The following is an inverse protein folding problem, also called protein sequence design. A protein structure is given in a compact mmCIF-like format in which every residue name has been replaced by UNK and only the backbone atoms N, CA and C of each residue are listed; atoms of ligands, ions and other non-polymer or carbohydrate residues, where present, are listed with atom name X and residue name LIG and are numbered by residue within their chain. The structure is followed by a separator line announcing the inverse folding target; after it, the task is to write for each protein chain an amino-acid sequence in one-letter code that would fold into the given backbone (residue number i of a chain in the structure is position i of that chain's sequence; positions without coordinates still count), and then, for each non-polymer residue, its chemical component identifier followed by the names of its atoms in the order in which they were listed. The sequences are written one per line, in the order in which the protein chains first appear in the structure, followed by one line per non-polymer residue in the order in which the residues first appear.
data_IF_635462944811
#
_entry.id   IF_635462944811
#
_cell.length_a   1.000
_cell.length_b   1.000
_cell.length_c   1.000
_cell.angle_alpha   90.00
_cell.angle_beta   90.00
_cell.angle_gamma   90.00
#
_symmetry.space_group_name_H-M   'P 1'
#
loop_
_entity.id
_entity.type
_entity.pdbx_description
1 polymer ?
#
# COMPACT_ATOMS: atom_id res chain seq x y z
N UNK A 1 5.45 1.52 6.62
CA UNK A 1 6.18 1.31 5.29
C UNK A 1 5.64 -0.16 5.04
N UNK A 2 4.73 -0.16 3.62
CA UNK A 2 4.40 -1.09 3.30
C UNK A 2 4.64 -1.69 2.27
N UNK A 3 5.45 -3.45 1.69
CA UNK A 3 5.80 -3.40 0.54
C UNK A 3 5.09 -4.14 0.07
N UNK A 4 4.91 -4.23 -1.75
CA UNK A 4 3.27 -4.78 -2.33
C UNK A 4 4.07 -4.68 -3.50
N UNK A 5 3.95 -6.09 -4.46
CA UNK A 5 4.37 -6.27 -5.60
C UNK A 5 2.99 -7.06 -6.31
N UNK A 6 2.96 -5.96 -7.20
CA UNK A 6 1.28 -6.37 -7.86
C UNK A 6 2.05 -6.93 -9.50
N UNK A 7 1.57 -7.70 -9.60
CA UNK A 7 1.14 -8.35 -11.23
C UNK A 7 0.04 -8.65 -12.07
N UNK A 8 0.40 -7.50 -13.08
CA UNK A 8 -0.90 -7.75 -13.67
C UNK A 8 -0.98 -8.53 -15.34
N UNK A 9 -1.64 -9.67 -15.56
CA UNK A 9 -1.42 -11.00 -16.56
C UNK A 9 -2.67 -10.05 -17.28
N UNK A 10 -2.42 -9.02 -18.40
CA UNK A 10 -3.28 -9.21 -19.23
C UNK A 10 -4.10 -10.14 -20.27
N UNK A 11 -3.58 -10.88 -20.07
CA UNK A 11 -3.85 -12.37 -21.06
C UNK A 11 -5.24 -13.39 -20.37
N UNK A 12 -4.12 -13.59 -19.44
CA UNK A 12 -5.17 -14.22 -18.12
C UNK A 12 -6.58 -13.59 -17.16
N UNK A 13 -6.48 -12.06 -17.72
CA UNK A 13 -6.99 -10.86 -17.14
C UNK A 13 -7.25 -11.15 -15.47
N UNK A 14 -5.74 -11.49 -15.02
CA UNK A 14 -5.57 -11.81 -13.48
C UNK A 14 -4.54 -10.80 -12.89
N UNK A 15 -5.24 -10.22 -11.72
CA UNK A 15 -4.09 -9.44 -11.09
C UNK A 15 -3.83 -10.31 -10.13
N UNK A 16 -2.55 -9.86 -9.95
CA UNK A 16 -1.90 -10.67 -7.96
C UNK A 16 -1.59 -9.61 -7.86
N UNK A 17 -1.55 -10.07 -6.19
CA UNK A 17 -1.00 -8.84 -5.32
C UNK A 17 0.06 -9.62 -4.18
N UNK A 18 1.45 -9.66 -4.14
CA UNK A 18 2.12 -9.87 -2.94
C UNK A 18 2.69 -9.14 -2.15
N UNK A 19 2.18 -9.25 -0.95
CA UNK A 19 2.79 -8.27 0.46
C UNK A 19 4.12 -9.01 0.51
N UNK A 20 5.30 -8.02 0.64
CA UNK A 20 6.28 -8.72 1.38
C UNK A 20 6.42 -7.66 2.89
N UNK A 21 6.64 -8.87 3.83
CA UNK A 21 6.90 -8.18 5.48
C UNK A 21 7.98 -7.24 5.21
N UNK A 22 7.80 -6.27 5.93
CA UNK A 22 8.46 -5.08 5.81
C UNK A 22 9.74 -5.27 7.15
N UNK A 23 9.83 -6.54 7.83
CA UNK A 23 10.54 -7.11 8.58
C UNK A 23 11.48 -8.03 7.82
N UNK A 24 10.98 -8.35 6.41
CA UNK A 24 11.77 -9.32 5.79
C UNK A 24 13.39 -9.37 5.60
N UNK A 25 14.17 -10.11 5.76
CA UNK A 25 15.51 -9.94 6.27
C UNK A 25 16.18 -9.68 4.98
N UNK A 26 16.80 -8.84 4.19
CA UNK A 26 17.27 -9.08 2.71
C UNK A 26 19.53 -8.98 3.33
N UNK A 27 19.89 -9.16 1.90
CA UNK A 27 21.34 -8.85 2.34
C UNK A 27 22.27 -7.99 2.38
N UNK A 28 21.75 -7.08 2.87
CA UNK A 28 22.55 -5.59 3.35
C UNK A 28 23.65 -5.76 4.05
N UNK A 29 24.34 -4.26 3.57
CA UNK A 29 25.35 -3.64 4.18
C UNK A 29 24.95 -3.02 5.79
N UNK A 30 23.86 -2.49 5.51
CA UNK A 30 23.26 -1.91 7.02
C UNK A 30 22.55 -2.67 7.71
N UNK A 31 22.45 -2.39 8.80
CA UNK A 31 21.43 -2.66 10.21
C UNK A 31 20.60 -1.59 10.85
N UNK A 32 19.40 -2.35 11.23
CA UNK A 32 18.99 -3.65 10.96
C UNK A 32 19.05 -4.43 9.52
N UNK A 33 19.43 -5.64 9.26
CA UNK A 33 19.29 -6.06 7.75
C UNK A 33 17.45 -6.18 7.04
N UNK A 34 16.35 -5.43 6.87
CA UNK A 34 15.00 -5.24 6.98
C UNK A 34 14.97 -4.27 5.88
N UNK A 35 14.06 -5.00 4.94
CA UNK A 35 13.76 -4.42 3.61
C UNK A 35 12.85 -3.58 4.06
N UNK A 36 12.86 -2.68 4.98
CA UNK A 36 11.59 -1.69 4.67
C UNK A 36 12.95 -0.64 5.22
N UNK A 37 13.91 -0.56 5.50
CA UNK A 37 15.33 0.55 5.40
C UNK A 37 16.16 0.87 4.56
N UNK A 38 15.82 -0.19 3.18
CA UNK A 38 16.35 -0.05 2.36
C UNK A 38 15.99 1.36 1.50
N UNK A 39 15.25 2.35 1.31
CA UNK A 39 14.65 3.04 0.51
C UNK A 39 15.28 4.55 1.50
N UNK A 40 15.09 4.40 3.02
CA UNK A 40 15.67 5.57 3.50
C UNK A 40 17.36 5.59 4.09
N UNK A 41 18.17 4.41 4.43
CA UNK A 41 19.20 4.33 3.93
C UNK A 41 19.97 4.75 2.92
N UNK A 42 19.52 4.55 1.38
CA UNK A 42 19.79 5.03 0.21
C UNK A 42 19.26 6.16 0.01
N UNK A 43 19.31 6.97 0.27
CA UNK A 43 18.74 8.47 -0.03
C UNK A 43 17.60 9.22 0.11
N UNK A 44 16.84 7.99 -0.13
CA UNK A 44 14.98 8.26 -0.30
C UNK A 44 14.94 9.37 -1.39
N UNK A 45 15.38 8.96 -2.37
CA UNK A 45 15.06 9.46 -3.62
C UNK A 45 15.13 8.23 -4.75
N UNK A 46 15.11 8.70 -6.07
CA UNK A 46 15.23 7.30 -7.12
C UNK A 46 16.90 6.33 -6.63
N UNK A 47 17.56 6.62 -6.05
CA UNK A 47 18.90 5.05 -5.34
C UNK A 47 18.01 4.59 -4.58
N UNK A 48 17.43 5.55 -3.65
CA UNK A 48 16.80 4.57 -2.61
C UNK A 48 16.27 3.48 -3.34
N UNK A 49 15.22 3.80 -4.49
CA UNK A 49 14.01 3.00 -5.17
C UNK A 49 14.60 1.96 -5.55
N UNK A 50 15.82 2.42 -6.38
CA UNK A 50 16.76 1.40 -7.15
C UNK A 50 17.40 0.62 -6.06
N UNK A 51 17.88 0.51 -4.95
CA UNK A 51 18.18 -0.44 -3.72
C UNK A 51 17.09 -1.55 -3.32
N UNK A 52 15.93 -0.90 -3.23
CA UNK A 52 14.75 -1.16 -2.38
C UNK A 52 14.22 -2.15 -3.86
N UNK A 53 14.21 -1.97 -5.15
CA UNK A 53 13.84 -3.00 -6.09
C UNK A 53 15.22 -3.98 -6.36
N UNK A 54 16.26 -3.77 -6.51
CA UNK A 54 17.24 -4.73 -6.08
C UNK A 54 17.20 -6.05 -5.07
N UNK A 55 16.63 -5.65 -3.62
CA UNK A 55 16.16 -6.06 -2.91
C UNK A 55 15.04 -7.14 -3.09
N UNK A 56 13.69 -6.58 -3.52
CA UNK A 56 12.97 -7.11 -3.94
C UNK A 56 12.86 -7.88 -5.30
N UNK A 57 14.29 -7.75 -5.73
CA UNK A 57 14.35 -8.98 -7.61
C UNK A 57 15.67 -10.21 -6.38
N UNK A 58 15.86 -9.94 -5.78
CA UNK A 58 16.79 -11.25 -4.64
C UNK A 58 15.74 -12.10 -4.40
N UNK A 59 14.56 -11.35 -3.74
CA UNK A 59 13.58 -12.20 -3.18
C UNK A 59 12.19 -13.11 -3.69
N UNK A 60 12.31 -12.16 -4.97
CA UNK A 60 11.39 -12.90 -6.39
C UNK A 60 11.69 -13.90 -7.24
N UNK A 61 13.36 -13.35 -7.42
CA UNK A 61 13.93 -14.15 -8.48
C UNK A 61 13.46 -13.20 -9.98
N UNK A 62 13.30 -12.38 -9.87
CA UNK A 62 12.70 -11.36 -11.37
C UNK A 62 12.72 -9.83 -10.56
N UNK A 63 13.34 -9.07 -11.91
CA UNK A 63 13.35 -7.34 -12.09
C UNK A 63 11.70 -7.01 -11.85
N UNK A 64 11.00 -6.23 -10.77
CA UNK A 64 10.06 -5.71 -11.44
C UNK A 64 10.03 -4.99 -12.41
N UNK A 65 8.73 -4.67 -13.29
CA UNK A 65 9.18 -3.63 -14.89
C UNK A 65 9.22 -1.78 -13.89
N UNK A 66 8.49 -1.84 -12.82
CA UNK A 66 8.41 -0.68 -12.60
C UNK A 66 8.00 -0.41 -11.20
N UNK A 67 8.01 1.08 -10.26
CA UNK A 67 7.58 1.30 -8.84
C UNK A 67 6.89 2.26 -9.13
N UNK A 68 5.91 2.43 -7.80
CA UNK A 68 5.01 3.73 -7.62
C UNK A 68 5.09 3.77 -5.94
N UNK A 69 5.84 4.77 -5.13
CA UNK A 69 6.21 5.35 -3.85
C UNK A 69 4.62 6.10 -3.80
N UNK A 70 3.64 5.72 -2.93
CA UNK A 70 2.75 6.38 -2.53
C UNK A 70 2.94 7.02 -0.48
N UNK A 71 3.24 8.18 -0.87
CA UNK A 71 2.74 8.75 1.16
C UNK A 71 1.76 8.87 1.10
N UNK A 72 1.59 8.86 3.02
CA UNK A 72 0.22 8.41 3.65
C UNK A 72 -0.76 10.05 3.15
N UNK A 73 -0.32 11.15 2.93
CA UNK A 73 -1.80 11.86 2.42
C UNK A 73 -2.08 11.70 1.06
N UNK A 74 -1.28 11.13 -0.21
CA UNK A 74 -1.48 10.94 -1.25
C UNK A 74 -2.29 9.52 -1.34
N UNK A 75 -2.67 8.81 -0.75
CA UNK A 75 -3.15 7.59 -0.20
C UNK A 75 -4.46 8.59 0.54
N UNK A 76 -4.34 9.02 1.62
CA UNK A 76 -5.81 9.38 1.47
C UNK A 76 -6.33 10.22 0.45
N UNK A 77 -6.12 11.15 -0.19
CA UNK A 77 -6.23 11.89 -1.35
C UNK A 77 -6.78 10.83 -2.37
N UNK A 78 -6.21 9.55 -2.74
CA UNK A 78 -6.52 8.75 -3.56
C UNK A 78 -8.32 8.18 -3.37
N UNK A 79 -8.29 7.91 -2.11
CA UNK A 79 -8.74 6.92 -1.69
C UNK A 79 -10.32 7.86 -1.65
N UNK A 80 -9.99 9.08 -1.45
CA UNK A 80 -11.34 10.00 -1.60
C UNK A 80 -11.31 11.02 -2.60
N UNK A 81 -10.80 10.57 -3.82
CA UNK A 81 -11.05 11.08 -5.23
C UNK A 81 -11.44 9.99 -5.78
N UNK A 82 -11.35 8.69 -5.30
CA UNK A 82 -12.16 7.37 -6.25
C UNK A 82 -13.41 7.18 -5.38
N UNK A 83 -13.63 7.99 -4.44
CA UNK A 83 -15.08 7.78 -3.57
C UNK A 83 -15.49 6.99 -2.45
N UNK A 84 -14.15 6.60 -1.63
CA UNK A 84 -14.05 5.48 -0.93
C UNK A 84 -14.04 4.21 -1.70
N UNK A 85 -13.44 3.35 -0.43
CA UNK A 85 -13.67 1.60 -0.45
C UNK A 85 -14.49 1.47 0.22
N UNK A 86 -15.64 0.33 -0.49
CA UNK A 86 -16.47 -0.56 0.92
C UNK A 86 -15.41 -1.81 1.11
N UNK A 87 -15.41 -1.71 2.36
CA UNK A 87 -14.38 -2.79 2.90
C UNK A 87 -15.03 -3.54 4.16
N UNK A 88 -15.13 -4.76 4.53
CA UNK A 88 -15.45 -5.77 5.36
C UNK A 88 -14.32 -5.42 6.46
N UNK A 89 -14.49 -4.42 7.47
CA UNK A 89 -13.57 -4.37 8.80
C UNK A 89 -13.48 -5.36 9.27
N UNK A 90 -12.60 -6.16 9.79
CA UNK A 90 -12.76 -7.86 10.73
C UNK A 90 -12.82 -7.61 12.08
N UNK A 91 -12.80 -6.41 12.71
CA UNK A 91 -12.75 -6.32 13.92
C UNK A 91 -13.35 -4.62 14.59
N UNK A 92 -13.75 -4.45 16.06
CA UNK A 92 -13.53 -2.97 16.35
C UNK A 92 -12.12 -2.62 16.24
N UNK A 93 -12.16 -1.20 15.98
CA UNK A 93 -10.99 -0.36 15.87
C UNK A 93 -11.34 0.89 16.63
N UNK A 94 -10.30 0.97 17.80
CA UNK A 94 -10.53 2.12 19.00
C UNK A 94 -9.09 2.20 18.90
N UNK A 95 -8.43 2.86 18.83
CA UNK A 95 -6.63 3.69 18.89
C UNK A 95 -6.72 4.70 18.84
N UNK A 96 -6.34 5.32 20.07
CA UNK A 96 -5.76 7.03 19.59
C UNK A 96 -4.20 6.92 20.33
N UNK A 97 -3.15 7.43 19.06
CA UNK A 97 -1.81 8.11 19.13
C UNK A 97 -1.73 9.18 19.01
N UNK A 98 -1.73 10.43 20.13
CA UNK A 98 -1.86 12.08 19.92
C UNK A 98 0.30 12.11 19.35
N UNK A 99 1.21 11.11 19.70
CA UNK A 99 2.08 11.42 18.85
C UNK A 99 2.53 11.36 17.79
N UNK A 100 1.28 10.48 16.81
CA UNK A 100 0.98 10.30 15.29
C UNK A 100 0.55 10.94 15.20
N UNK A 101 -0.31 11.79 15.59
CA UNK A 101 -1.67 12.72 15.91
C UNK A 101 -2.90 11.89 14.40
N UNK A 102 -2.86 10.23 15.12
CA UNK A 102 -3.58 9.28 14.29
C UNK A 102 -4.45 8.80 15.97
N UNK A 103 -6.08 9.10 15.71
CA UNK A 103 -6.91 8.72 16.01
C UNK A 103 -7.78 7.54 15.04
N UNK A 104 -8.08 6.27 15.56
CA UNK A 104 -9.38 5.53 14.79
C UNK A 104 -10.23 4.82 15.38
N UNK A 105 -11.58 5.19 15.25
CA UNK A 105 -12.87 4.70 15.19
C UNK A 105 -13.47 3.71 14.50
N UNK A 106 -13.25 2.88 14.26
CA UNK A 106 -13.87 1.95 13.46
C UNK A 106 -14.30 0.68 13.98
N UNK A 107 -16.05 0.26 13.44
CA UNK A 107 -16.62 -0.74 13.75
C UNK A 107 -16.79 -1.82 12.86
N UNK A 108 -16.98 -2.88 13.65
CA UNK A 108 -16.66 -3.89 12.67
C UNK A 108 -17.83 -4.33 11.87
N UNK A 109 -17.28 -5.05 10.47
CA UNK A 109 -18.53 -4.89 9.62
C UNK A 109 -18.21 -3.99 8.24
N UNK A 110 -19.34 -4.03 7.26
CA UNK A 110 -19.40 -3.75 5.59
C UNK A 110 -19.18 -2.72 6.02
N UNK A 111 -18.52 -1.44 5.28
CA UNK A 111 -18.67 -0.35 5.55
C UNK A 111 -17.98 0.32 4.15
N UNK A 112 -18.17 1.88 4.02
CA UNK A 112 -17.36 2.50 3.07
C UNK A 112 -16.56 3.46 3.59
N UNK A 113 -15.09 3.36 3.75
CA UNK A 113 -13.93 4.13 4.04
C UNK A 113 -13.92 4.91 3.16
N UNK A 114 -13.63 6.48 4.03
CA UNK A 114 -12.95 7.72 3.09
C UNK A 114 -11.22 7.34 3.41
N UNK A 115 -10.53 8.52 2.84
CA UNK A 115 -9.17 8.18 2.85
C UNK A 115 -8.35 8.13 4.36
N UNK A 116 -8.92 9.11 5.37
CA UNK A 116 -8.70 8.97 6.62
C UNK A 116 -9.39 7.75 7.08
N UNK A 117 -10.04 7.20 7.41
CA UNK A 117 -10.59 6.17 7.62
C UNK A 117 -9.45 4.36 6.97
N UNK A 118 -9.68 4.57 6.03
CA UNK A 118 -8.70 3.50 5.07
C UNK A 118 -7.63 3.47 5.80
N UNK A 119 -6.78 4.83 6.04
CA UNK A 119 -5.65 5.03 6.84
C UNK A 119 -5.52 4.70 8.06
N UNK A 120 -6.54 5.35 8.84
CA UNK A 120 -6.79 4.31 10.15
C UNK A 120 -6.71 3.31 10.00
N UNK A 121 -7.54 2.36 9.22
CA UNK A 121 -7.50 0.62 9.03
C UNK A 121 -5.85 -0.26 8.32
N UNK A 122 -5.31 0.89 7.81
CA UNK A 122 -4.29 0.09 7.30
C UNK A 122 -3.33 0.07 8.30
N UNK A 123 -3.08 0.81 9.66
CA UNK A 123 -2.34 1.37 10.64
C UNK A 123 -2.56 0.81 11.97
N UNK A 124 -3.73 0.02 11.96
CA UNK A 124 -3.96 -0.33 13.01
C UNK A 124 -3.35 -1.49 13.20
N UNK A 125 -2.74 -1.41 14.03
CA UNK A 125 -2.21 -3.01 15.17
C UNK A 125 -2.53 -3.33 16.54
N UNK A 126 -3.00 -2.26 16.93
CA UNK A 126 -3.98 -3.45 18.40
C UNK A 126 -5.00 -3.93 17.83
N UNK A 127 -5.74 -5.23 19.46
CA UNK A 127 -6.69 -6.06 19.09
C UNK A 127 -6.50 -7.41 18.35
N UNK A 128 -5.47 -7.52 17.37
CA UNK A 128 -5.24 -8.35 16.54
C UNK A 128 -4.54 -9.81 17.62
N UNK A 129 -4.87 -11.07 17.16
CA UNK A 129 -4.31 -12.46 17.84
C UNK A 129 -2.98 -12.32 17.35
N UNK A 130 -2.53 -12.13 16.47
CA UNK A 130 -1.33 -12.23 15.45
C UNK A 130 -1.23 -10.85 14.04
N UNK A 131 -0.64 -9.78 15.68
CA UNK A 131 -1.03 -8.58 15.21
C UNK A 131 -0.22 -8.12 14.16
N UNK A 132 1.18 -8.86 13.67
CA UNK A 132 1.62 -8.35 12.33
C UNK A 132 0.94 -9.04 10.80
N UNK A 133 0.98 -10.15 11.33
CA UNK A 133 0.48 -11.54 10.07
C UNK A 133 -0.89 -11.08 9.74
N UNK A 134 -2.03 -10.61 10.28
CA UNK A 134 -3.32 -10.23 10.31
C UNK A 134 -3.05 -8.58 9.32
N UNK A 135 -2.31 -8.07 10.19
CA UNK A 135 -2.12 -6.45 9.43
C UNK A 135 -1.81 -6.38 8.00
N UNK A 136 -0.93 -7.53 8.01
CA UNK A 136 -0.42 -7.67 6.22
C UNK A 136 -1.66 -8.21 5.53
N UNK A 137 -2.55 -9.18 5.97
CA UNK A 137 -3.61 -9.48 5.37
C UNK A 137 -4.63 -8.30 5.11
N UNK A 138 -4.66 -7.67 6.26
CA UNK A 138 -6.07 -6.47 6.31
C UNK A 138 -5.48 -5.83 5.26
N UNK A 139 -4.23 -5.54 4.94
CA UNK A 139 -3.67 -4.41 4.06
C UNK A 139 -3.41 -4.73 2.63
N UNK A 140 -3.52 -6.09 2.36
CA UNK A 140 -3.65 -6.70 1.13
C UNK A 140 -4.94 -6.81 0.76
N UNK A 141 -5.72 -7.28 1.57
CA UNK A 141 -7.13 -7.21 1.14
C UNK A 141 -8.16 -5.91 0.92
N UNK A 142 -7.68 -5.01 1.86
CA UNK A 142 -8.25 -3.77 1.59
C UNK A 142 -7.65 -3.08 0.44
N UNK A 143 -6.39 -3.54 -0.14
CA UNK A 143 -6.18 -2.93 -1.55
C UNK A 143 -6.67 -3.88 -2.92
N UNK A 144 -6.82 -5.12 -2.88
CA UNK A 144 -7.40 -5.77 -3.79
C UNK A 144 -8.88 -5.62 -3.74
N UNK A 145 -9.54 -4.88 -2.42
CA UNK A 145 -11.19 -4.58 -2.79
C UNK A 145 -11.02 -3.39 -3.16
N UNK A 146 -9.82 -2.48 -3.41
CA UNK A 146 -9.93 -0.80 -3.63
C UNK A 146 -9.33 -0.78 -5.19
N UNK A 147 -8.96 -2.06 -5.41
CA UNK A 147 -8.20 -1.73 -7.23
C UNK A 147 -9.33 -2.63 -7.66
N UNK A 148 -10.82 -3.52 -7.41
CA UNK A 148 -11.70 -4.10 -7.89
C UNK A 148 -12.98 -3.20 -7.95
N UNK A 149 -13.07 -2.14 -7.11
CA UNK A 149 -13.98 -1.16 -7.30
C UNK A 149 -13.37 -0.21 -7.92
N UNK A 150 -12.39 0.25 -7.97
CA UNK A 150 -11.67 1.57 -8.54
C UNK A 150 -11.29 1.66 -9.98
N UNK A 151 -11.33 -0.57 -10.58
CA UNK A 151 -11.27 -0.38 -11.69
C UNK A 151 -12.76 -0.80 -12.39
N UNK A 152 -13.38 -0.93 -11.99
CA UNK A 152 -15.47 -0.98 -12.05
C UNK A 152 -15.73 -0.35 -12.96
N UNK A 153 -16.25 -0.34 -14.41
CA UNK A 153 -16.86 0.27 -15.20
C UNK A 153 -17.72 1.85 -14.57
N UNK A 154 -18.63 1.74 -13.54
CA UNK A 154 -18.74 2.76 -12.69
C UNK A 154 -17.63 3.73 -12.49
N UNK A 155 -16.35 3.58 -12.51
CA UNK A 155 -15.46 4.87 -11.76
C UNK A 155 -14.37 4.89 -12.84
N UNK A 156 -14.74 4.35 -13.87
CA UNK A 156 -13.94 4.59 -15.11
C UNK A 156 -13.41 6.27 -15.29
N UNK A 157 -14.69 7.38 -15.14
CA UNK A 157 -14.60 8.84 -15.36
C UNK A 157 -13.82 9.59 -14.03
N UNK A 158 -13.51 8.72 -13.30
CA UNK A 158 -12.56 8.88 -11.90
C UNK A 158 -11.53 8.52 -12.27
N UNK A 159 -10.37 7.58 -12.87
CA UNK A 159 -9.33 7.08 -13.40
C UNK A 159 -8.53 8.07 -13.87
N UNK A 160 -9.03 9.25 -14.98
CA UNK A 160 -7.75 10.26 -15.09
C UNK A 160 -7.21 11.44 -13.96
N UNK A 161 -8.36 11.47 -12.88
CA UNK A 161 -8.10 12.12 -11.79
C UNK A 161 -7.29 11.66 -10.83
N UNK A 162 -7.40 10.44 -10.64
CA UNK A 162 -6.31 9.29 -9.88
C UNK A 162 -4.89 9.17 -10.24
N UNK A 163 -4.89 9.10 -11.77
CA UNK A 163 -3.77 8.90 -12.53
C UNK A 163 -3.03 10.52 -12.08
N UNK A 164 -3.72 11.78 -12.65
CA UNK A 164 -3.02 12.70 -12.60
C UNK A 164 -2.49 12.86 -10.89
N UNK A 165 -3.27 12.82 -9.51
CA UNK A 165 -3.19 12.41 -8.78
C UNK A 165 -1.70 12.02 -8.45
N UNK A 166 -1.66 10.85 -8.57
CA UNK A 166 -0.61 10.13 -8.69
C UNK A 166 0.50 10.39 -9.49
N UNK A 167 0.80 10.84 -10.84
CA UNK A 167 1.67 11.36 -11.43
C UNK A 167 2.05 12.74 -10.84
N UNK A 168 1.59 13.59 -10.09
CA UNK A 168 1.99 14.80 -9.57
C UNK A 168 2.47 14.66 -8.08
N UNK A 169 2.11 13.24 -7.49
CA UNK A 169 2.64 13.61 -6.10
C UNK A 169 3.30 11.66 -5.52
N UNK A 170 3.75 11.42 -6.62
CA UNK A 170 4.46 9.94 -6.35
C UNK A 170 5.26 9.71 -7.32
N UNK A 171 6.75 9.33 -6.47
CA UNK A 171 7.83 8.88 -6.69
C UNK A 171 7.53 7.77 -7.76
N UNK A 172 7.49 7.37 -9.40
CA UNK A 172 7.81 6.90 -10.27
C UNK A 172 8.14 6.70 -11.47
N UNK A 173 8.77 5.40 -11.99
CA UNK A 173 9.47 5.30 -13.29
C UNK A 173 8.57 4.74 -14.32
N UNK A 174 7.17 4.58 -14.19
CA UNK A 174 6.14 4.34 -14.91
C UNK A 174 6.22 5.30 -15.69
N UNK A 175 6.31 5.02 -16.78
CA UNK A 175 5.94 5.95 -18.02
C UNK A 175 4.61 6.05 -18.51
N UNK A 176 3.78 7.42 -18.40
CA UNK A 176 2.04 7.67 -19.36
C UNK A 176 2.57 7.14 -20.47
N UNK A 177 2.88 6.16 -20.93
CA UNK A 177 2.68 5.65 -22.30
C UNK A 177 1.49 5.22 -22.90
#
# INVERSE_FOLDING_TARGET
DTVMLLSIDRSAKRLTLLSIPRDTKVNSTYTPHKINIAYGVNGKDQEGMEALMDYVTELVGFRPDGYVLIDLDVFVDLVDKMGGVKFDVPCDMDYSDPAQDLTIDLKAGMQRLNGEQAMGLVRFRSGYAMADLQRVNVQRDFMLAAMHQWVSVWNLWRLPSAARLLSAHTVTDLSTR
#
